data_IF_623843830310
#
_entry.id   IF_623843830310
#
_cell.length_a   1.000
_cell.length_b   1.000
_cell.length_c   1.000
_cell.angle_alpha   90.00
_cell.angle_beta   90.00
_cell.angle_gamma   90.00
#
_symmetry.space_group_name_H-M   'P 1'
#
loop_
_entity.id
_entity.type
_entity.pdbx_description
1 polymer ?
#
# COMPACT_ATOMS: atom_id res chain seq x y z
N UNK A 1 18.22 -23.28 29.21
CA UNK A 1 19.41 -22.14 28.10
C UNK A 1 18.07 -21.41 27.47
N UNK A 2 17.47 -20.41 28.27
CA UNK A 2 16.55 -19.47 27.40
C UNK A 2 17.19 -19.23 26.05
N UNK A 3 16.80 -19.16 24.86
CA UNK A 3 17.70 -18.56 23.81
C UNK A 3 17.61 -17.26 23.58
N UNK A 4 18.97 -16.64 23.48
CA UNK A 4 19.39 -14.51 23.59
C UNK A 4 18.17 -14.23 22.47
N UNK A 5 16.95 -13.90 23.03
CA UNK A 5 16.08 -13.30 22.25
C UNK A 5 16.70 -12.51 21.94
N UNK A 6 16.79 -11.86 20.52
CA UNK A 6 17.73 -11.10 19.64
C UNK A 6 17.24 -10.02 19.52
N UNK A 7 17.28 -8.62 19.82
CA UNK A 7 17.08 -7.37 19.81
C UNK A 7 16.91 -7.14 18.53
N UNK A 8 15.62 -6.86 17.75
CA UNK A 8 15.68 -6.75 16.25
C UNK A 8 15.19 -5.05 16.77
N UNK A 9 16.23 -4.20 15.79
CA UNK A 9 16.33 -3.01 15.98
C UNK A 9 15.22 -2.63 14.45
N UNK A 10 14.65 -1.49 14.57
CA UNK A 10 13.75 -0.90 13.15
C UNK A 10 14.76 -0.28 12.19
N UNK A 11 16.03 -0.61 12.34
CA UNK A 11 16.99 -0.16 11.35
C UNK A 11 17.13 -1.56 10.68
N UNK A 12 17.39 -2.84 11.23
CA UNK A 12 17.45 -4.00 10.60
C UNK A 12 16.68 -4.30 9.63
N UNK A 13 15.17 -3.53 10.13
CA UNK A 13 13.85 -3.98 9.18
C UNK A 13 13.90 -3.15 8.20
N UNK A 14 14.21 -1.88 7.82
CA UNK A 14 14.38 -0.83 7.19
C UNK A 14 15.50 -1.35 5.93
N UNK A 15 16.49 -1.87 6.40
CA UNK A 15 17.72 -2.49 5.61
C UNK A 15 17.48 -3.72 4.84
N UNK A 16 16.35 -4.59 5.25
CA UNK A 16 16.05 -6.02 4.78
C UNK A 16 15.06 -5.38 3.64
N UNK A 17 13.94 -4.54 4.07
CA UNK A 17 12.72 -3.96 2.90
C UNK A 17 13.75 -3.19 1.88
N UNK A 18 14.48 -2.38 1.95
CA UNK A 18 15.39 -1.65 1.40
C UNK A 18 15.96 -2.20 0.26
N UNK A 19 16.80 -3.52 0.44
CA UNK A 19 17.24 -4.14 -0.58
C UNK A 19 16.20 -4.97 -1.54
N UNK A 20 15.20 -5.22 -0.88
CA UNK A 20 13.97 -5.91 -1.48
C UNK A 20 13.25 -5.04 -2.66
N UNK A 21 13.47 -3.61 -2.62
CA UNK A 21 12.39 -2.66 -2.99
C UNK A 21 11.29 -2.36 -2.74
N UNK A 22 11.62 -2.68 -0.99
CA UNK A 22 10.12 -2.05 0.17
C UNK A 22 10.36 -0.92 0.80
N UNK A 23 10.10 -0.09 1.60
CA UNK A 23 10.15 0.44 2.47
C UNK A 23 8.98 0.22 3.80
N UNK A 24 9.44 1.14 4.77
CA UNK A 24 8.45 1.46 6.02
C UNK A 24 7.73 2.70 5.62
N UNK A 25 6.35 2.44 5.73
CA UNK A 25 5.59 3.30 5.30
C UNK A 25 4.80 3.37 6.64
N UNK A 26 4.71 2.91 7.40
CA UNK A 26 4.05 3.19 8.72
C UNK A 26 4.64 2.46 10.13
N UNK A 27 4.16 2.55 11.44
CA UNK A 27 4.66 1.64 12.63
C UNK A 27 4.09 2.21 13.55
N UNK A 28 3.39 1.43 14.23
CA UNK A 28 3.04 1.95 15.09
C UNK A 28 2.80 0.38 16.70
N UNK A 29 2.48 0.88 17.83
CA UNK A 29 2.68 -0.35 18.76
C UNK A 29 1.15 -0.43 18.96
N UNK A 30 0.33 -1.77 18.53
CA UNK A 30 -0.82 -2.13 18.77
C UNK A 30 -1.23 -2.59 20.37
N UNK A 31 -0.73 -2.70 21.21
CA UNK A 31 -0.78 -3.26 22.65
C UNK A 31 0.53 -2.85 22.94
N UNK A 32 0.74 -2.95 24.66
CA UNK A 32 1.63 -3.14 25.51
C UNK A 32 2.87 -4.03 24.80
N UNK A 33 2.65 -5.25 24.29
CA UNK A 33 3.39 -6.22 23.70
C UNK A 33 3.74 -6.24 22.59
N UNK A 34 2.95 -5.47 21.27
CA UNK A 34 3.03 -5.48 19.88
C UNK A 34 3.29 -4.21 19.59
N UNK A 35 4.13 -4.61 18.14
CA UNK A 35 4.44 -3.43 17.23
C UNK A 35 3.81 -4.23 16.00
N UNK A 36 3.57 -3.29 15.06
CA UNK A 36 3.09 -3.65 13.70
C UNK A 36 4.06 -2.65 12.49
N UNK A 37 4.59 -3.18 11.57
CA UNK A 37 5.34 -2.50 10.42
C UNK A 37 4.79 -2.59 9.45
N UNK A 38 4.36 -1.62 8.59
CA UNK A 38 3.59 -1.34 7.15
C UNK A 38 4.55 -1.33 5.75
N UNK A 39 4.82 -2.16 4.90
CA UNK A 39 5.46 -2.10 4.30
C UNK A 39 4.87 -1.39 2.81
N UNK A 40 5.18 -0.77 2.06
CA UNK A 40 4.80 -0.11 0.62
C UNK A 40 6.53 -0.57 -0.32
N UNK A 41 6.08 -0.71 -1.38
CA UNK A 41 7.20 -0.38 -2.61
C UNK A 41 7.80 1.13 -2.70
N UNK A 42 9.19 0.74 -2.36
CA UNK A 42 10.06 2.05 -2.14
C UNK A 42 10.75 2.71 -3.61
N UNK A 43 11.53 3.84 -4.04
CA UNK A 43 11.30 4.43 -5.61
C UNK A 43 12.39 2.98 -6.18
N UNK A 44 12.88 2.15 -6.00
CA UNK A 44 13.70 1.22 -6.54
C UNK A 44 12.88 -0.27 -6.87
N UNK A 45 11.52 -0.22 -6.40
CA UNK A 45 10.83 -1.25 -6.66
C UNK A 45 10.67 -2.08 -7.84
N UNK A 46 10.57 -1.33 -9.19
CA UNK A 46 9.93 -1.42 -10.08
C UNK A 46 11.39 -2.49 -10.70
N UNK A 47 12.91 -1.98 -10.93
CA UNK A 47 13.87 -2.36 -10.96
C UNK A 47 14.19 -3.77 -10.60
N UNK A 48 13.83 -3.89 -9.40
CA UNK A 48 13.82 -5.00 -8.54
C UNK A 48 12.87 -6.19 -8.84
N UNK A 49 11.58 -5.64 -8.84
CA UNK A 49 10.64 -6.64 -9.31
C UNK A 49 10.32 -7.38 -10.85
N UNK A 50 11.05 -6.10 -11.53
CA UNK A 50 11.14 -6.71 -13.01
C UNK A 50 12.33 -7.80 -13.75
N UNK A 51 12.74 -7.77 -12.29
CA UNK A 51 14.10 -8.91 -12.26
C UNK A 51 13.71 -10.63 -11.58
N UNK A 52 12.40 -10.18 -11.40
CA UNK A 52 11.77 -11.49 -10.49
C UNK A 52 11.36 -12.25 -11.30
N UNK A 53 10.85 -13.46 -11.12
CA UNK A 53 10.03 -14.71 -11.50
C UNK A 53 9.08 -14.73 -11.44
N UNK A 54 8.57 -14.14 -10.67
CA UNK A 54 6.77 -13.50 -11.04
C UNK A 54 6.25 -12.65 -12.18
N UNK A 55 6.91 -11.47 -12.47
CA UNK A 55 7.16 -10.86 -13.56
C UNK A 55 7.59 -11.60 -14.63
N UNK A 56 8.48 -12.50 -15.18
CA UNK A 56 8.55 -13.01 -16.18
C UNK A 56 7.73 -14.56 -16.58
N UNK A 57 7.34 -14.92 -15.34
CA UNK A 57 6.53 -16.08 -15.80
C UNK A 57 4.54 -15.56 -16.18
N UNK A 58 4.63 -13.88 -15.78
CA UNK A 58 3.18 -13.87 -16.10
C UNK A 58 1.99 -14.45 -15.19
N UNK A 59 2.65 -15.00 -13.71
CA UNK A 59 1.40 -15.05 -12.89
C UNK A 59 0.54 -14.76 -13.22
N UNK A 60 -0.96 -15.03 -12.63
CA UNK A 60 -1.53 -14.45 -11.80
C UNK A 60 -1.25 -12.96 -11.25
N UNK A 61 -2.25 -12.25 -10.95
CA UNK A 61 -1.11 -11.60 -9.18
C UNK A 61 0.26 -11.82 -9.24
N UNK A 62 1.02 -11.09 -10.25
CA UNK A 62 2.60 -11.18 -9.91
C UNK A 62 3.11 -10.46 -8.95
N UNK A 63 2.28 -9.20 -8.57
CA UNK A 63 2.99 -8.26 -7.68
C UNK A 63 2.62 -8.51 -6.19
N UNK A 64 1.22 -9.36 -5.94
CA UNK A 64 0.67 -10.00 -5.06
C UNK A 64 1.13 -11.02 -4.49
N UNK A 65 1.94 -11.92 -5.59
CA UNK A 65 2.69 -13.27 -5.02
C UNK A 65 4.30 -12.81 -4.80
N UNK A 66 4.69 -12.03 -5.63
CA UNK A 66 5.93 -11.45 -5.50
C UNK A 66 6.41 -10.66 -3.77
N UNK A 67 5.36 -10.00 -3.50
CA UNK A 67 5.11 -9.25 -2.42
C UNK A 67 4.87 -10.34 -0.94
N UNK A 68 3.79 -11.83 -1.26
CA UNK A 68 3.58 -12.38 -0.45
C UNK A 68 5.18 -13.36 -0.05
N UNK A 69 6.08 -13.64 -1.32
CA UNK A 69 7.52 -14.50 -0.71
C UNK A 69 8.41 -13.53 -0.67
N UNK A 70 8.32 -12.05 -0.94
CA UNK A 70 9.43 -11.34 -0.24
C UNK A 70 9.20 -11.11 1.15
N UNK A 71 8.25 -10.47 1.59
CA UNK A 71 7.62 -10.14 3.13
C UNK A 71 7.93 -11.17 4.00
N UNK A 72 7.34 -12.51 3.42
CA UNK A 72 7.75 -13.89 4.20
C UNK A 72 9.15 -13.95 4.61
N UNK A 73 9.77 -13.75 3.18
CA UNK A 73 11.31 -14.24 3.74
C UNK A 73 12.12 -12.98 4.76
N UNK A 74 11.66 -11.66 4.53
CA UNK A 74 12.13 -10.80 5.30
C UNK A 74 11.23 -11.26 6.88
N UNK A 75 10.01 -11.89 7.15
CA UNK A 75 9.36 -11.97 8.46
C UNK A 75 10.45 -13.11 9.04
N UNK A 76 11.11 -14.19 8.28
CA UNK A 76 11.45 -14.84 8.70
C UNK A 76 12.84 -14.41 9.48
N UNK A 77 13.37 -13.45 8.38
CA UNK A 77 14.99 -13.37 9.17
C UNK A 77 14.64 -12.48 10.45
N UNK A 78 13.70 -11.57 10.45
CA UNK A 78 13.11 -10.90 11.37
C UNK A 78 12.64 -11.57 12.66
N UNK A 79 12.22 -12.59 12.42
CA UNK A 79 11.08 -13.27 13.72
C UNK A 79 9.97 -12.32 13.81
N UNK A 80 9.47 -12.36 12.45
CA UNK A 80 8.01 -11.66 12.48
C UNK A 80 6.97 -12.59 11.65
N UNK A 81 5.85 -11.94 12.39
CA UNK A 81 4.49 -12.92 11.45
C UNK A 81 4.42 -11.73 10.37
N UNK A 82 4.10 -12.44 9.04
CA UNK A 82 3.64 -11.52 7.78
C UNK A 82 2.37 -11.49 8.10
N UNK A 83 1.23 -10.45 7.59
CA UNK A 83 0.15 -10.27 7.14
C UNK A 83 0.27 -9.34 5.97
N UNK A 84 -1.14 -9.77 5.31
CA UNK A 84 -1.36 -9.53 3.81
C UNK A 84 -2.73 -8.79 3.47
N UNK A 85 -2.57 -7.32 2.46
CA UNK A 85 -3.61 -6.69 2.50
C UNK A 85 -4.47 -7.79 1.05
N UNK A 86 -4.24 -8.59 1.16
CA UNK A 86 -5.02 -9.90 -0.43
C UNK A 86 -5.00 -11.22 -0.21
N UNK A 87 -5.29 -11.67 -0.55
CA UNK A 87 -5.56 -13.21 -0.97
C UNK A 87 -7.03 -13.80 0.00
N UNK A 88 -6.80 -15.05 -0.05
CA UNK A 88 -8.54 -15.70 0.52
C UNK A 88 -8.70 -15.66 2.31
N UNK A 89 -7.68 -15.54 3.36
CA UNK A 89 -7.06 -14.40 4.59
C UNK A 89 -7.15 -13.41 5.05
N UNK A 90 -7.90 -12.96 4.37
CA UNK A 90 -8.00 -11.37 3.92
C UNK A 90 -8.88 -11.02 4.85
N UNK A 91 -8.17 -10.47 6.68
CA UNK A 91 -8.78 -10.43 7.41
C UNK A 91 -7.59 -9.15 8.36
N UNK A 92 -6.67 -8.82 7.94
CA UNK A 92 -5.60 -8.04 8.29
C UNK A 92 -6.51 -6.40 7.95
N UNK A 93 -6.62 -5.39 8.93
CA UNK A 93 -7.21 -4.34 8.76
C UNK A 93 -6.18 -3.17 8.34
N UNK A 94 -5.53 -3.54 7.05
CA UNK A 94 -4.72 -2.44 6.63
C UNK A 94 -5.10 -1.06 7.01
N UNK A 95 -6.39 -0.17 6.84
CA UNK A 95 -6.82 0.94 6.04
C UNK A 95 -6.55 1.53 8.17
N UNK A 96 -7.00 0.91 8.69
CA UNK A 96 -6.73 1.35 10.43
C UNK A 96 -5.75 0.98 10.93
N UNK A 97 -5.00 0.06 10.01
CA UNK A 97 -3.34 0.20 11.04
C UNK A 97 -2.90 1.20 9.89
N UNK A 98 -3.14 1.61 8.72
CA UNK A 98 -1.96 2.80 8.18
C UNK A 98 -2.45 4.25 9.05
N UNK A 99 -3.89 4.31 9.68
CA UNK A 99 -4.27 5.04 10.21
C UNK A 99 -3.79 5.47 12.09
N UNK A 100 -3.78 4.46 12.21
CA UNK A 100 -2.90 3.98 13.65
C UNK A 100 -1.40 4.27 13.59
N UNK A 101 -0.61 4.16 12.46
CA UNK A 101 0.66 4.71 12.48
C UNK A 101 0.68 6.14 12.37
N UNK A 102 -0.29 6.97 12.43
CA UNK A 102 0.39 8.73 11.95
C UNK A 102 0.66 8.46 11.09
N UNK A 103 0.68 7.58 10.15
CA UNK A 103 1.63 8.58 8.30
C UNK A 103 0.18 8.61 7.65
N UNK A 104 -1.13 7.92 7.65
CA UNK A 104 -1.87 8.25 6.91
C UNK A 104 -3.03 8.70 7.41
N UNK A 105 -3.79 9.50 6.62
CA UNK A 105 -5.34 9.81 6.88
C UNK A 105 -6.16 9.56 5.72
N UNK A 106 -7.27 9.30 6.29
CA UNK A 106 -8.83 9.56 5.32
C UNK A 106 -8.82 10.99 4.03
N UNK A 107 -8.48 10.70 2.74
CA UNK A 107 -8.91 11.83 2.04
C UNK A 107 -10.00 12.49 1.81
N UNK A 108 -10.41 13.28 1.38
CA UNK A 108 -11.80 13.75 0.81
C UNK A 108 -12.28 13.14 -0.31
N UNK A 109 -11.76 11.85 -0.05
CA UNK A 109 -12.41 11.45 -1.97
C UNK A 109 -12.20 9.98 -1.47
N UNK A 110 -12.54 9.57 -0.15
CA UNK A 110 -12.63 8.14 0.61
C UNK A 110 -10.99 7.39 0.32
N UNK A 111 -10.30 7.82 -0.36
CA UNK A 111 -9.16 7.21 -0.26
C UNK A 111 -8.04 7.45 1.02
N UNK A 112 -7.18 6.62 1.38
CA UNK A 112 -6.10 6.52 2.07
C UNK A 112 -5.05 7.69 1.71
N UNK A 113 -4.62 9.07 2.44
CA UNK A 113 -3.39 9.81 1.55
C UNK A 113 -2.51 9.65 2.87
N UNK A 114 -1.24 9.33 2.47
CA UNK A 114 0.15 9.36 3.06
C UNK A 114 0.69 10.69 3.44
N UNK A 115 1.66 10.30 4.50
CA UNK A 115 2.17 12.08 4.59
C UNK A 115 3.67 12.34 3.22
N UNK A 116 3.89 10.96 2.76
CA UNK A 116 5.19 10.98 1.54
C UNK A 116 4.59 10.39 0.20
N UNK A 117 3.59 9.51 0.46
CA UNK A 117 3.38 8.94 -0.78
C UNK A 117 1.81 9.71 -1.18
N UNK A 118 1.35 10.38 -0.97
CA UNK A 118 -0.02 10.69 -1.18
C UNK A 118 -0.62 9.80 -1.14
N UNK A 119 -1.66 10.35 -2.67
CA UNK A 119 -2.97 9.05 -2.63
C UNK A 119 -2.23 7.52 -3.53
N UNK A 120 -1.02 7.42 -3.31
CA UNK A 120 -0.14 6.44 -4.36
C UNK A 120 0.58 5.64 -3.02
N UNK A 121 0.30 5.73 -1.98
CA UNK A 121 0.36 5.21 -0.69
C UNK A 121 -0.07 3.52 -1.33
N UNK A 122 0.55 1.95 -1.09
CA UNK A 122 0.56 1.18 -1.81
C UNK A 122 0.92 0.11 -0.52
N UNK A 123 0.19 -0.66 0.47
CA UNK A 123 0.50 -1.30 1.45
C UNK A 123 0.78 -2.94 0.70
N UNK A 124 2.17 -3.36 0.95
CA UNK A 124 1.89 -4.60 0.27
C UNK A 124 2.44 -5.54 1.44
N UNK A 125 2.08 -5.42 2.82
CA UNK A 125 2.42 -6.55 4.18
C UNK A 125 2.49 -5.47 4.96
N UNK A 126 2.48 -6.62 6.09
CA UNK A 126 2.82 -5.87 7.85
C UNK A 126 3.28 -6.76 8.14
N UNK A 127 4.41 -6.49 8.85
CA UNK A 127 5.50 -7.31 10.32
C UNK A 127 5.01 -7.44 11.41
N UNK A 128 4.64 -8.38 11.80
CA UNK A 128 3.93 -8.25 13.15
C UNK A 128 4.95 -8.67 14.17
N UNK A 129 5.15 -7.90 15.10
CA UNK A 129 6.27 -8.31 16.24
C UNK A 129 5.85 -8.53 17.44
N UNK A 130 5.30 -9.79 18.63
CA UNK A 130 4.98 -10.27 19.57
C UNK A 130 6.44 -9.45 21.23
N UNK A 131 6.77 -8.03 20.57
CA UNK A 131 7.51 -7.38 21.26
C UNK A 131 7.62 -5.97 20.73
N UNK A 132 7.86 -5.25 21.73
CA UNK A 132 8.05 -3.96 21.42
C UNK A 132 9.60 -3.40 21.23
N UNK A 133 8.94 -3.03 19.90
CA UNK A 133 10.38 -2.15 18.94
C UNK A 133 10.60 -0.41 19.14
N UNK A 134 11.50 0.12 19.74
CA UNK A 134 11.54 1.02 19.41
C UNK A 134 11.59 2.05 18.07
N UNK A 135 10.39 2.54 18.17
CA UNK A 135 9.76 3.29 16.83
C UNK A 135 10.70 4.62 16.90
N UNK A 136 10.75 5.33 15.99
CA UNK A 136 11.16 6.92 15.75
C UNK A 136 9.47 7.72 15.56
N UNK A 137 9.73 8.72 16.78
CA UNK A 137 9.01 9.52 16.78
C UNK A 137 8.49 10.34 15.41
N UNK A 138 7.30 10.09 14.67
CA UNK A 138 7.25 11.09 13.70
C UNK A 138 5.42 11.92 14.05
N UNK A 139 5.64 13.17 13.71
CA UNK A 139 4.30 14.07 13.40
C UNK A 139 4.44 14.62 12.21
N UNK A 140 3.67 14.04 11.10
CA UNK A 140 4.03 13.90 10.11
C UNK A 140 2.33 15.22 9.79
N UNK A 141 2.28 16.35 9.12
CA UNK A 141 1.01 17.16 9.00
C UNK A 141 0.32 15.93 8.13
N UNK A 142 -1.40 15.67 8.02
CA UNK A 142 -2.22 15.31 7.27
C UNK A 142 -2.16 16.50 5.68
N UNK A 143 -1.43 15.85 4.77
CA UNK A 143 -1.32 16.70 3.67
C UNK A 143 -2.49 17.39 3.13
N UNK A 144 -3.92 16.50 3.16
CA UNK A 144 -4.64 17.58 2.70
C UNK A 144 -5.31 18.84 3.48
N UNK A 145 -4.77 18.83 4.73
CA UNK A 145 -5.30 20.37 4.90
C UNK A 145 -4.64 21.39 4.61
N UNK A 146 -3.51 21.55 3.85
CA UNK A 146 -2.99 22.66 3.03
C UNK A 146 -3.32 22.24 1.45
N UNK A 147 -3.78 21.66 1.08
CA UNK A 147 -4.17 21.71 -0.24
C UNK A 147 -5.19 22.16 -0.42
N UNK A 148 -4.93 23.56 -1.26
CA UNK A 148 -6.36 23.86 -1.59
C UNK A 148 -7.08 24.10 -2.79
N UNK A 149 -6.31 23.43 -4.19
CA UNK A 149 -6.38 23.08 -5.15
C UNK A 149 -6.98 22.01 -5.42
N UNK A 150 -7.08 20.57 -4.61
CA UNK A 150 -7.42 19.44 -4.44
C UNK A 150 -7.19 18.84 -5.63
N UNK A 151 -5.95 18.93 -6.70
CA UNK A 151 -6.29 18.06 -7.70
C UNK A 151 -6.45 16.86 -8.28
N UNK A 152 -6.56 15.92 -6.62
CA UNK A 152 -7.30 14.63 -6.84
C UNK A 152 -9.18 14.32 -7.23
N UNK A 153 -9.78 15.82 -6.90
CA UNK A 153 -11.12 15.77 -7.47
C UNK A 153 -11.09 15.77 -8.55
N UNK A 154 -10.13 16.37 -10.10
CA UNK A 154 -10.34 17.50 -10.97
C UNK A 154 -9.32 16.23 -11.71
N UNK A 155 -8.53 15.02 -11.32
CA UNK A 155 -8.08 14.15 -11.86
C UNK A 155 -8.71 12.87 -12.62
N UNK A 156 -9.83 12.61 -12.54
CA UNK A 156 -10.61 11.48 -12.64
C UNK A 156 -11.32 12.09 -14.03
N UNK A 157 -10.84 10.59 -15.16
CA UNK A 157 -11.64 11.36 -16.12
C UNK A 157 -13.12 11.28 -16.50
N UNK A 158 -13.71 10.56 -15.54
CA UNK A 158 -14.86 10.47 -15.51
C UNK A 158 -15.60 11.11 -14.20
N UNK A 159 -14.99 12.25 -13.68
CA UNK A 159 -15.58 12.77 -12.50
C UNK A 159 -16.08 11.93 -11.31
N UNK A 160 -15.35 10.75 -11.19
CA UNK A 160 -15.92 9.50 -10.25
C UNK A 160 -15.31 10.17 -8.77
N UNK A 161 -14.45 10.91 -8.90
CA UNK A 161 -13.54 11.46 -7.42
C UNK A 161 -14.93 12.62 -7.17
N UNK A 162 -14.99 12.72 -6.32
CA UNK A 162 -15.69 13.89 -5.90
C UNK A 162 -15.62 14.27 -4.49
N UNK A 163 -16.61 15.56 -4.23
CA UNK A 163 -16.30 16.12 -2.85
C UNK A 163 -16.97 15.18 -1.84
N UNK A 164 -18.05 14.57 -2.24
CA UNK A 164 -19.02 13.63 -1.45
C UNK A 164 -18.39 12.11 -1.19
N UNK A 165 -17.08 12.07 -1.85
CA UNK A 165 -16.64 10.30 -1.79
C UNK A 165 -15.92 9.83 -3.57
N UNK A 166 -16.08 8.56 -3.27
CA UNK A 166 -15.39 8.07 -4.62
C UNK A 166 -16.63 7.47 -5.21
N UNK A 167 -17.36 7.39 -6.13
CA UNK A 167 -17.91 6.49 -6.97
C UNK A 167 -17.24 5.90 -7.40
N UNK A 168 -17.41 4.43 -7.25
CA UNK A 168 -16.52 3.49 -6.78
C UNK A 168 -17.51 2.57 -8.16
N UNK A 169 -18.72 2.16 -8.74
CA UNK A 169 -19.39 1.70 -9.57
C UNK A 169 -18.91 2.29 -10.94
N UNK A 170 -18.76 3.55 -10.93
CA UNK A 170 -18.55 4.60 -12.23
C UNK A 170 -17.31 4.33 -12.40
N UNK A 171 -16.23 4.23 -11.64
CA UNK A 171 -15.03 3.71 -12.12
C UNK A 171 -14.77 2.37 -12.43
N UNK A 172 -15.40 1.48 -11.61
CA UNK A 172 -15.41 -0.54 -12.75
C UNK A 172 -16.42 -0.16 -13.73
N UNK A 173 -17.38 0.59 -14.43
CA UNK A 173 -17.75 0.40 -15.27
C UNK A 173 -16.89 1.26 -16.71
N UNK A 174 -16.02 2.36 -16.36
CA UNK A 174 -15.27 2.96 -17.21
C UNK A 174 -13.92 1.73 -17.43
N UNK A 175 -13.51 1.51 -16.45
CA UNK A 175 -12.59 0.03 -16.32
C UNK A 175 -12.89 -0.88 -17.44
N UNK A 176 -13.81 -1.58 -17.18
CA UNK A 176 -14.74 -2.86 -17.86
C UNK A 176 -15.00 -2.15 -19.04
N UNK A 177 -15.63 -1.41 -19.93
CA UNK A 177 -15.60 -0.88 -20.89
C UNK A 177 -14.48 -0.80 -21.91
N UNK A 178 -13.59 0.42 -21.05
CA UNK A 178 -11.96 0.67 -21.73
C UNK A 178 -11.08 -0.81 -21.68
N UNK A 179 -11.52 -1.78 -21.37
CA UNK A 179 -10.30 -2.95 -21.58
C UNK A 179 -9.99 -3.33 -22.89
N UNK A 180 -10.83 -3.25 -24.17
CA UNK A 180 -10.35 -3.24 -25.44
C UNK A 180 -9.83 -2.61 -26.02
N UNK A 181 -8.56 -1.37 -25.44
CA UNK A 181 -7.13 -1.06 -25.76
C UNK A 181 -7.29 0.51 -26.03
N UNK A 182 -7.93 1.57 -25.44
CA UNK A 182 -8.10 2.61 -25.38
C UNK A 182 -7.64 3.38 -24.03
N UNK A 183 -7.98 2.45 -23.26
CA UNK A 183 -7.59 3.12 -21.91
C UNK A 183 -5.94 3.52 -21.08
N UNK A 184 -5.13 3.09 -21.81
CA UNK A 184 -4.04 3.25 -21.32
C UNK A 184 -3.14 4.15 -21.98
N UNK A 185 -4.13 5.02 -23.01
CA UNK A 185 -3.10 6.08 -23.34
C UNK A 185 -4.11 7.67 -22.96
N UNK A 186 -5.20 7.25 -22.83
CA UNK A 186 -6.22 8.34 -21.97
C UNK A 186 -5.74 8.23 -19.99
N UNK A 187 -4.93 7.44 -19.58
CA UNK A 187 -4.34 7.70 -18.76
C UNK A 187 -3.15 7.71 -18.33
N UNK A 188 -2.05 8.13 -19.44
CA UNK A 188 -0.73 8.48 -19.65
C UNK A 188 -1.06 9.60 -20.43
N UNK A 189 -1.59 11.16 -19.78
CA UNK A 189 -0.82 12.11 -20.37
C UNK A 189 0.46 12.67 -20.48
N UNK A 190 1.04 11.68 -19.63
CA UNK A 190 2.70 11.80 -19.38
C UNK A 190 3.08 10.88 -19.87
N UNK A 191 4.77 11.33 -20.80
CA UNK A 191 5.46 10.01 -21.30
C UNK A 191 6.09 9.44 -19.98
N UNK A 192 6.08 7.83 -19.74
CA UNK A 192 6.55 7.45 -19.06
C UNK A 192 7.90 7.44 -19.26
N UNK A 193 8.76 7.44 -20.21
CA UNK A 193 9.70 7.90 -20.18
C UNK A 193 10.68 8.23 -19.51
N UNK A 194 9.94 9.63 -19.13
CA UNK A 194 10.51 10.66 -18.94
C UNK A 194 10.30 10.67 -16.83
N UNK A 195 9.55 10.44 -16.65
CA UNK A 195 9.25 9.90 -15.30
C UNK A 195 9.94 8.48 -15.05
N UNK A 196 11.24 8.70 -13.98
CA UNK A 196 11.83 7.89 -13.51
C UNK A 196 10.55 7.10 -12.44
N UNK A 197 9.71 6.50 -12.44
CA UNK A 197 8.72 6.52 -11.62
C UNK A 197 7.64 5.78 -11.05
N UNK A 198 7.18 5.90 -10.51
CA UNK A 198 6.49 5.31 -9.76
C UNK A 198 5.34 4.20 -10.35
N UNK A 199 5.58 2.84 -9.99
CA UNK A 199 4.19 2.13 -10.09
C UNK A 199 3.09 2.17 -11.51
N UNK A 200 3.64 1.35 -12.47
CA UNK A 200 2.69 1.60 -13.41
C UNK A 200 0.57 1.37 -12.89
N UNK A 201 0.11 1.97 -13.75
CA UNK A 201 -1.18 2.42 -13.77
C UNK A 201 -2.11 0.62 -13.52
N UNK A 202 -1.41 -0.41 -13.47
CA UNK A 202 -2.05 -1.37 -14.32
C UNK A 202 -2.18 -2.04 -12.28
N UNK A 203 -0.87 -1.90 -11.75
CA UNK A 203 -0.76 -2.18 -10.20
C UNK A 203 -1.76 -1.16 -9.33
N UNK A 204 -2.15 -0.03 -9.69
CA UNK A 204 -2.64 1.11 -9.35
C UNK A 204 -4.56 0.68 -9.21
N UNK A 205 -4.61 0.12 -10.46
CA UNK A 205 -6.23 -0.06 -10.85
C UNK A 205 -6.37 -1.66 -9.97
N UNK A 206 -5.40 -2.66 -9.80
CA UNK A 206 -5.79 -3.81 -8.92
C UNK A 206 -5.27 -3.16 -7.63
N UNK A 207 -4.37 -2.24 -6.68
CA UNK A 207 -4.57 -1.64 -5.76
C UNK A 207 -5.96 -1.09 -5.37
N UNK A 208 -6.88 -0.45 -6.29
CA UNK A 208 -7.93 0.04 -5.92
C UNK A 208 -8.97 -0.67 -5.80
N UNK A 209 -8.86 -1.93 -6.73
CA UNK A 209 -9.73 -3.16 -6.73
C UNK A 209 -9.43 -3.86 -4.91
N UNK A 210 -8.20 -3.86 -4.72
CA UNK A 210 -8.31 -4.74 -3.59
C UNK A 210 -8.60 -3.59 -2.30
N UNK A 211 -8.58 -2.33 -2.73
CA UNK A 211 -8.79 -1.60 -1.48
C UNK A 211 -10.31 -0.58 -1.73
N UNK A 212 -11.30 -1.25 -2.53
CA UNK A 212 -12.37 -1.36 -2.79
C UNK A 212 -13.32 -2.53 -2.51
N UNK A 213 -12.80 -4.14 -2.19
CA UNK A 213 -13.43 -4.72 -1.61
C UNK A 213 -12.94 -4.31 -0.07
N UNK A 214 -12.00 -3.96 0.41
CA UNK A 214 -11.95 -3.65 1.97
C UNK A 214 -13.04 -2.39 2.40
N UNK A 215 -13.39 -1.56 1.57
CA UNK A 215 -14.49 -0.48 1.95
C UNK A 215 -15.99 -1.08 1.94
N UNK A 216 -16.06 -1.67 0.95
CA UNK A 216 -17.41 -2.82 0.55
C UNK A 216 -17.63 -3.24 1.52
N UNK A 217 -16.86 -4.40 2.46
CA UNK A 217 -17.26 -5.09 3.57
C UNK A 217 -16.84 -4.57 5.04
N UNK A 218 -16.51 -3.18 5.08
CA UNK A 218 -17.10 -2.20 6.03
C UNK A 218 -18.54 -1.54 5.84
N UNK A 219 -19.56 -1.53 4.94
CA UNK A 219 -20.68 -1.08 4.70
C UNK A 219 -21.76 -1.72 5.08
N UNK A 220 -21.81 -3.21 5.10
CA UNK A 220 -22.79 -4.09 5.36
C UNK A 220 -22.97 -4.44 7.00
N UNK A 221 -22.32 -4.02 7.83
CA UNK A 221 -22.44 -4.29 9.31
C UNK A 221 -22.87 -3.48 10.15
N UNK A 222 -23.69 -2.25 9.53
CA UNK A 222 -24.68 -1.55 9.98
C UNK A 222 -26.27 -1.50 9.48
N UNK A 223 -26.85 -2.54 10.37
CA UNK A 223 -28.39 -2.97 10.09
C UNK A 223 -28.76 -3.85 11.31
#
# INVERSE_FOLDING_TARGET
MDPIQKIIKLSDIEAHAKINGLEVSGSFHKNFKQTIILLSPAYNFWPIFKKSDEYHQKIIDPIDTWSKRVISNIAIKVSAEPKFPFGKNFGAPFFEWAKLSGEAWDSPIGMLVHSKMGLMVSYRGALIFDQKIKLRKRYPEKPCIKCIKKPCINACPIDALTPEGYDIQSCYDFLDTNRGGVSSQLLYPLDVNELEAPVSMFSRIRMVRGLITLVSTTSTTSG
#
